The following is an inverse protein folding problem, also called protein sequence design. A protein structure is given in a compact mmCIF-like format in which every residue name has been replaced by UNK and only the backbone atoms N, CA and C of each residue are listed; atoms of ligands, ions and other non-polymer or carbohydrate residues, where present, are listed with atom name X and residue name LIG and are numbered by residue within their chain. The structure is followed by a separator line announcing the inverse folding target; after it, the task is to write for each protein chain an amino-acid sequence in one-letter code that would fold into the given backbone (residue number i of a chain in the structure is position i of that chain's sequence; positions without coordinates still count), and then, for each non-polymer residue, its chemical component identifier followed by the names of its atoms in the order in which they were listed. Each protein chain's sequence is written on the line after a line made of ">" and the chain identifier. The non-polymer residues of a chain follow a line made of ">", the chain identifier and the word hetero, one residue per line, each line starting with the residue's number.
data_IF_391882714239
#
_entry.id   IF_391882714239
#
_cell.length_a   1.000
_cell.length_b   1.000
_cell.length_c   1.000
_cell.angle_alpha   90.00
_cell.angle_beta   90.00
_cell.angle_gamma   90.00
#
_symmetry.space_group_name_H-M   'P 1'
#
loop_
_entity.id
_entity.type
_entity.pdbx_description
1 polymer ?
#
# COMPACT_ATOMS: atom_id res chain seq x y z
N UNK A 1 -4.33 -27.35 60.23
CA UNK A 1 -3.21 -26.28 60.64
C UNK A 1 -1.94 -26.83 58.77
N UNK A 2 -1.77 -26.33 58.09
CA UNK A 2 -0.20 -26.52 57.31
C UNK A 2 0.19 -27.61 56.76
N UNK A 3 -0.78 -27.77 55.01
CA UNK A 3 0.98 -28.50 54.42
C UNK A 3 0.17 -28.41 52.94
N UNK A 4 0.02 -27.00 52.39
CA UNK A 4 -0.48 -27.05 50.86
C UNK A 4 1.11 -26.61 50.34
N UNK A 5 2.36 -27.56 49.42
CA UNK A 5 3.22 -27.09 49.55
C UNK A 5 4.00 -28.51 48.78
N UNK A 6 3.45 -28.79 47.52
CA UNK A 6 4.62 -29.51 46.51
C UNK A 6 3.37 -30.28 45.79
N UNK A 7 3.07 -29.27 44.79
CA UNK A 7 2.66 -29.18 43.59
C UNK A 7 3.27 -28.30 42.09
N UNK A 8 4.15 -28.43 42.64
CA UNK A 8 5.31 -27.21 41.32
C UNK A 8 5.80 -28.03 40.94
N UNK A 9 6.00 -28.79 40.34
CA UNK A 9 7.21 -29.59 39.48
C UNK A 9 6.39 -30.82 38.33
N UNK A 10 5.88 -29.68 37.83
CA UNK A 10 5.11 -30.78 36.31
C UNK A 10 5.27 -29.75 35.24
N UNK A 11 5.14 -28.90 35.29
CA UNK A 11 5.17 -27.61 34.70
C UNK A 11 6.25 -27.53 33.61
N UNK A 12 7.31 -27.88 33.75
CA UNK A 12 8.69 -28.21 32.63
C UNK A 12 9.31 -28.78 31.72
N UNK A 13 8.08 -29.62 31.18
CA UNK A 13 8.29 -30.23 30.06
C UNK A 13 7.18 -30.32 29.08
N UNK A 14 6.87 -29.34 28.31
CA UNK A 14 6.16 -29.13 27.59
C UNK A 14 6.29 -27.67 26.75
N UNK A 15 7.05 -27.77 26.41
CA UNK A 15 7.58 -26.53 25.26
C UNK A 15 8.70 -27.23 24.42
N UNK A 16 8.41 -26.95 22.84
CA UNK A 16 9.08 -27.61 21.83
C UNK A 16 7.99 -28.80 20.78
N UNK A 17 7.18 -28.37 19.77
CA UNK A 17 7.47 -27.61 18.25
C UNK A 17 6.59 -27.22 17.84
N UNK A 18 6.63 -26.26 17.42
CA UNK A 18 5.92 -25.46 16.02
C UNK A 18 5.42 -24.28 16.07
N UNK A 19 6.48 -23.48 15.68
CA UNK A 19 7.01 -23.11 14.03
C UNK A 19 6.20 -22.06 13.48
N UNK A 20 5.64 -21.05 14.02
CA UNK A 20 5.38 -19.70 13.28
C UNK A 20 6.57 -18.75 12.72
N UNK A 21 6.44 -18.78 11.27
CA UNK A 21 7.70 -18.79 10.65
C UNK A 21 8.52 -16.96 10.56
N UNK A 22 9.19 -16.68 11.53
CA UNK A 22 10.05 -15.94 11.42
C UNK A 22 10.91 -15.83 9.61
N UNK A 23 10.18 -14.99 9.08
CA UNK A 23 11.68 -14.53 7.84
C UNK A 23 12.55 -14.48 8.22
N UNK A 24 13.35 -15.54 7.27
CA UNK A 24 14.86 -15.97 8.19
C UNK A 24 15.09 -15.08 7.02
N UNK A 25 16.06 -14.24 7.29
CA UNK A 25 16.68 -13.09 6.84
C UNK A 25 17.77 -13.59 6.64
N UNK A 26 18.62 -14.14 5.46
CA UNK A 26 19.74 -14.41 5.21
C UNK A 26 21.09 -13.87 5.37
N UNK A 27 21.92 -13.75 6.96
CA UNK A 27 23.09 -13.50 6.87
C UNK A 27 24.03 -13.11 6.35
N UNK A 28 24.09 -14.13 5.22
CA UNK A 28 24.68 -13.90 4.31
C UNK A 28 24.52 -13.03 3.31
N UNK A 29 26.07 -11.71 3.32
CA UNK A 29 26.12 -10.61 2.76
C UNK A 29 26.02 -11.01 1.20
N UNK A 30 24.74 -10.92 0.44
CA UNK A 30 24.30 -11.01 -0.59
C UNK A 30 24.63 -9.81 -1.42
N UNK A 31 25.73 -9.64 -2.12
CA UNK A 31 26.44 -8.20 -2.92
C UNK A 31 27.64 -7.73 -2.54
N UNK A 32 28.57 -6.96 -2.90
CA UNK A 32 29.75 -6.09 -2.76
C UNK A 32 30.20 -5.63 -1.35
N UNK A 33 28.93 -4.89 -0.97
CA UNK A 33 28.91 -4.51 0.27
C UNK A 33 27.67 -4.33 1.19
N UNK A 34 27.60 -3.88 2.91
CA UNK A 34 27.03 -3.63 3.38
C UNK A 34 26.16 -2.70 2.94
N UNK A 35 24.82 -2.12 2.83
CA UNK A 35 24.27 -1.05 2.72
C UNK A 35 23.68 -0.41 3.51
N UNK A 36 24.32 0.98 3.41
CA UNK A 36 23.69 1.94 4.84
C UNK A 36 22.93 3.11 4.68
N UNK A 37 22.34 2.88 3.27
CA UNK A 37 22.07 4.48 2.66
C UNK A 37 20.34 4.82 2.95
N UNK A 38 19.43 3.75 3.24
CA UNK A 38 17.79 4.12 3.28
C UNK A 38 17.45 4.78 4.51
N UNK A 39 17.73 3.93 5.73
CA UNK A 39 16.59 3.68 6.84
C UNK A 39 16.09 4.84 8.02
N UNK A 40 16.91 6.24 7.92
CA UNK A 40 16.64 7.63 8.11
C UNK A 40 16.78 8.64 7.66
N UNK A 41 15.90 8.40 6.39
CA UNK A 41 15.66 9.92 5.44
C UNK A 41 14.96 10.60 6.07
N UNK A 42 14.98 11.61 5.97
CA UNK A 42 13.84 12.59 6.91
C UNK A 42 12.94 13.50 5.44
N UNK A 43 12.05 13.55 5.90
CA UNK A 43 11.09 14.11 4.57
C UNK A 43 11.47 15.76 4.95
N UNK A 44 11.63 16.76 3.33
CA UNK A 44 11.95 17.88 3.71
C UNK A 44 10.85 18.38 3.62
N UNK A 45 10.22 19.63 4.83
CA UNK A 45 9.13 19.86 5.22
C UNK A 45 8.76 21.14 4.14
N UNK A 46 7.35 21.11 4.22
CA UNK A 46 6.84 22.43 3.28
C UNK A 46 7.42 23.96 3.39
N UNK A 47 7.37 24.55 3.00
CA UNK A 47 7.44 25.89 3.14
C UNK A 47 6.13 26.58 3.96
N UNK A 48 6.35 27.42 4.81
CA UNK A 48 5.28 28.08 5.48
C UNK A 48 4.30 28.87 4.41
N UNK A 49 2.77 28.76 4.21
CA UNK A 49 2.46 29.28 3.38
C UNK A 49 1.29 29.95 4.62
N UNK A 50 1.04 30.87 4.20
CA UNK A 50 0.09 32.13 4.43
C UNK A 50 -1.14 32.51 3.58
N UNK A 51 -2.46 32.16 4.03
CA UNK A 51 -3.66 32.64 3.35
C UNK A 51 -3.48 33.62 2.57
N UNK A 52 -3.06 34.70 2.92
CA UNK A 52 -3.00 36.13 2.35
C UNK A 52 -1.79 36.19 1.37
N UNK A 53 -0.74 35.41 1.44
CA UNK A 53 0.29 35.41 0.30
C UNK A 53 -0.69 34.20 -1.13
N UNK A 54 -1.55 33.71 -0.57
CA UNK A 54 -2.25 32.41 -1.75
C UNK A 54 -3.34 33.75 -2.94
N UNK A 55 -2.44 34.23 -4.28
CA UNK A 55 -3.03 34.99 -4.95
C UNK A 55 -4.20 34.22 -5.85
N UNK A 56 -3.93 32.77 -6.01
CA UNK A 56 -4.71 31.80 -6.67
C UNK A 56 -4.70 30.59 -6.25
N UNK A 57 -5.62 30.05 -6.53
CA UNK A 57 -5.25 28.78 -6.31
C UNK A 57 -6.63 27.79 -7.12
N UNK A 58 -6.20 26.57 -7.67
CA UNK A 58 -7.06 25.38 -8.14
C UNK A 58 -7.00 24.39 -7.91
N UNK A 59 -7.61 23.62 -7.22
CA UNK A 59 -7.73 21.58 -7.52
C UNK A 59 -8.06 21.15 -8.65
N UNK A 60 -7.18 20.07 -8.95
CA UNK A 60 -7.18 19.39 -10.15
C UNK A 60 -6.68 17.76 -10.02
N UNK A 61 -7.55 17.58 -10.72
CA UNK A 61 -7.27 15.78 -10.46
C UNK A 61 -7.02 15.27 -11.64
N UNK A 62 -5.89 14.43 -11.42
CA UNK A 62 -4.67 14.21 -12.69
C UNK A 62 -4.65 12.41 -12.51
N UNK A 63 -4.93 11.57 -13.28
CA UNK A 63 -4.56 10.25 -13.25
C UNK A 63 -3.36 10.05 -13.90
N UNK A 64 -2.64 9.23 -13.51
CA UNK A 64 -1.17 8.44 -13.48
C UNK A 64 -1.21 7.07 -14.28
N UNK A 65 -1.41 7.01 -15.46
CA UNK A 65 -1.22 5.19 -15.46
C UNK A 65 0.06 4.84 -16.17
N UNK A 66 -0.35 3.58 -15.38
CA UNK A 66 1.31 2.34 -15.14
C UNK A 66 1.63 1.54 -16.34
N UNK A 67 0.58 1.31 -17.39
CA UNK A 67 0.49 1.00 -18.75
C UNK A 67 2.06 1.89 -19.03
N UNK A 68 1.77 2.82 -19.15
CA UNK A 68 2.71 4.07 -19.84
C UNK A 68 4.06 3.56 -18.98
N UNK A 69 5.38 3.42 -20.09
CA UNK A 69 6.81 3.40 -20.29
C UNK A 69 7.30 4.51 -18.97
N UNK A 70 7.23 5.46 -18.89
CA UNK A 70 7.68 6.24 -17.68
C UNK A 70 7.39 5.55 -16.84
N UNK A 71 6.04 5.60 -16.55
CA UNK A 71 5.06 5.16 -15.23
C UNK A 71 5.32 3.81 -14.67
N UNK A 72 6.11 3.13 -15.31
CA UNK A 72 6.58 1.29 -14.73
C UNK A 72 7.21 1.18 -13.31
N UNK A 73 7.84 2.60 -13.02
CA UNK A 73 8.38 2.62 -12.06
C UNK A 73 7.90 2.79 -10.56
N UNK A 74 6.23 2.61 -10.94
CA UNK A 74 5.62 2.99 -9.82
C UNK A 74 4.74 1.28 -9.33
N UNK A 75 4.84 0.88 -10.60
CA UNK A 75 4.47 -0.66 -11.02
C UNK A 75 5.47 -1.72 -10.51
N UNK A 76 6.65 -1.73 -11.04
CA UNK A 76 7.50 -2.64 -10.76
C UNK A 76 8.20 -2.85 -9.47
N UNK A 77 8.72 -3.58 -8.81
CA UNK A 77 8.25 -5.37 -9.24
C UNK A 77 6.55 -5.90 -9.17
N UNK A 78 6.22 -6.57 -9.96
CA UNK A 78 5.45 -7.40 -9.50
C UNK A 78 4.86 -7.97 -8.26
N UNK A 79 6.15 -8.58 -7.71
CA UNK A 79 6.57 -9.67 -6.77
C UNK A 79 7.57 -8.86 -6.08
N UNK A 80 7.67 -8.41 -4.81
CA UNK A 80 8.38 -8.07 -3.89
C UNK A 80 9.83 -8.66 -3.98
N UNK A 81 10.27 -8.39 -4.64
CA UNK A 81 12.13 -9.41 -4.69
C UNK A 81 13.42 -8.00 -4.55
N UNK A 82 14.38 -9.19 -3.70
CA UNK A 82 15.42 -8.50 -4.15
C UNK A 82 15.26 -7.01 -2.90
N UNK A 83 14.55 -6.97 -1.65
CA UNK A 83 14.17 -5.90 -0.67
C UNK A 83 13.52 -4.96 -1.47
N UNK A 84 12.97 -4.84 -2.81
CA UNK A 84 12.16 -3.75 -3.94
C UNK A 84 10.48 -4.08 -3.68
N UNK A 85 9.82 -3.13 -3.62
CA UNK A 85 8.24 -3.31 -3.39
C UNK A 85 7.81 -2.30 -4.11
N UNK A 86 6.55 -2.64 -4.96
CA UNK A 86 6.01 -1.74 -5.48
C UNK A 86 5.21 -0.76 -4.70
N UNK A 87 5.19 0.73 -5.54
CA UNK A 87 4.09 2.08 -4.92
C UNK A 87 3.04 0.89 -3.87
N UNK A 88 1.95 0.18 -4.54
CA UNK A 88 0.60 -0.37 -3.75
C UNK A 88 1.30 -1.19 -2.80
N UNK A 89 2.01 -2.23 -2.75
CA UNK A 89 2.72 -2.95 -2.12
C UNK A 89 3.52 -2.04 -1.08
N UNK A 90 4.13 -1.10 -1.04
CA UNK A 90 4.50 -0.52 0.52
C UNK A 90 2.57 0.33 0.91
N UNK A 91 2.34 0.54 0.09
CA UNK A 91 1.05 1.30 0.80
C UNK A 91 -0.19 -0.10 1.27
N UNK A 92 -0.50 -0.85 0.82
CA UNK A 92 -0.79 -2.38 1.68
C UNK A 92 -0.45 -2.28 2.82
N UNK A 93 1.11 -2.70 3.10
CA UNK A 93 2.02 -2.82 3.83
C UNK A 93 2.02 -1.27 5.15
N UNK A 94 1.98 -0.84 4.79
CA UNK A 94 1.54 0.87 5.87
C UNK A 94 1.00 0.89 6.27
N UNK A 95 -0.56 0.20 5.61
CA UNK A 95 -2.06 0.37 6.10
C UNK A 95 -2.65 -0.90 6.65
N UNK A 96 -1.93 -2.04 6.77
CA UNK A 96 -2.49 -3.23 6.65
C UNK A 96 -1.38 -3.44 7.89
N UNK A 97 -0.49 -3.70 7.63
CA UNK A 97 0.78 -4.49 9.03
C UNK A 97 1.46 -3.48 9.79
N UNK A 98 2.06 -2.20 8.95
CA UNK A 98 2.49 -1.14 10.35
C UNK A 98 1.72 -0.47 11.07
N UNK A 99 0.39 -0.02 10.66
CA UNK A 99 -0.62 0.78 10.38
C UNK A 99 -0.54 2.37 10.49
N UNK A 100 0.83 2.42 9.80
CA UNK A 100 1.22 4.14 9.95
C UNK A 100 0.41 4.85 9.20
N UNK A 101 -0.28 4.39 8.03
CA UNK A 101 -1.27 5.06 7.14
C UNK A 101 -2.85 4.83 7.65
N UNK A 102 -3.34 5.97 7.14
CA UNK A 102 -4.61 5.86 7.04
C UNK A 102 -5.68 5.89 5.89
N UNK A 103 -6.13 5.07 5.82
CA UNK A 103 -7.32 5.32 4.11
C UNK A 103 -8.48 5.66 4.31
N UNK A 104 -8.82 5.95 3.61
CA UNK A 104 -10.17 7.03 3.53
C UNK A 104 -11.10 6.35 1.99
N UNK A 105 -12.13 6.57 2.74
CA UNK A 105 -13.05 5.66 1.88
C UNK A 105 -13.21 6.64 0.13
N UNK A 106 -13.24 6.55 -0.79
CA UNK A 106 -13.71 7.27 -1.55
C UNK A 106 -15.06 7.37 -2.10
N UNK A 107 -15.79 7.00 -1.45
CA UNK A 107 -17.65 6.94 -1.64
C UNK A 107 -18.14 6.16 -3.11
N UNK A 108 -19.52 5.96 -3.03
CA UNK A 108 -19.75 5.54 -4.27
C UNK A 108 -19.29 5.80 -5.49
N UNK A 109 -19.32 5.38 -6.50
CA UNK A 109 -19.03 5.79 -7.94
C UNK A 109 -20.23 6.79 -8.51
N UNK A 110 -21.34 6.74 -7.38
CA UNK A 110 -22.49 7.89 -7.80
C UNK A 110 -22.13 9.16 -6.86
N UNK A 111 -21.28 9.11 -6.10
CA UNK A 111 -21.38 10.02 -4.88
C UNK A 111 -19.86 10.41 -4.60
N UNK A 112 -18.70 10.32 -5.37
CA UNK A 112 -17.48 10.33 -4.85
C UNK A 112 -17.64 10.93 -3.72
N UNK A 113 -16.75 10.66 -2.18
CA UNK A 113 -16.22 11.50 -1.79
C UNK A 113 -14.58 11.82 -1.50
N UNK A 114 -14.27 12.74 -1.87
CA UNK A 114 -12.90 13.25 -1.74
C UNK A 114 -12.41 13.66 -0.58
N UNK A 115 -12.95 14.41 -0.08
CA UNK A 115 -12.79 15.06 1.34
C UNK A 115 -12.02 14.30 2.53
N UNK A 116 -11.51 13.38 2.58
CA UNK A 116 -11.17 12.50 3.77
C UNK A 116 -11.75 12.41 4.60
N UNK A 117 -13.43 12.34 4.38
CA UNK A 117 -14.31 12.05 5.89
C UNK A 117 -14.22 10.96 6.30
N UNK A 118 -14.38 9.98 6.06
CA UNK A 118 -14.40 8.58 6.64
C UNK A 118 -13.11 8.05 6.07
N UNK A 119 -12.19 7.66 7.71
CA UNK A 119 -11.46 6.83 7.44
C UNK A 119 -11.79 5.34 7.51
N UNK A 120 -11.33 4.53 6.91
CA UNK A 120 -11.37 2.94 6.83
C UNK A 120 -10.76 2.38 8.18
N UNK A 121 -10.87 1.55 8.63
CA UNK A 121 -10.21 0.14 9.56
C UNK A 121 -9.23 -0.80 8.53
N UNK A 122 -8.11 -0.67 9.74
CA UNK A 122 -7.55 -2.12 8.37
C UNK A 122 -8.37 -2.98 7.71
N UNK A 123 -9.80 -3.95 8.69
CA UNK A 123 -10.53 -4.77 8.03
C UNK A 123 -11.19 -4.47 6.59
N UNK A 124 -11.86 -3.11 6.80
CA UNK A 124 -12.75 -2.83 5.61
C UNK A 124 -11.68 -1.78 4.33
N UNK A 125 -10.56 -2.37 4.70
CA UNK A 125 -9.51 -1.80 3.68
C UNK A 125 -9.22 -3.27 3.10
N UNK A 126 -8.89 -4.34 4.29
CA UNK A 126 -9.01 -5.69 3.45
C UNK A 126 -10.30 -6.73 2.70
N UNK A 127 -11.31 -6.23 2.85
CA UNK A 127 -12.45 -6.56 2.42
C UNK A 127 -12.07 -5.74 0.97
N UNK A 128 -11.75 -4.60 0.30
CA UNK A 128 -11.47 -4.08 -0.98
C UNK A 128 -10.32 -4.79 -1.64
N UNK A 129 -9.57 -5.20 -0.84
CA UNK A 129 -8.35 -6.02 -1.39
C UNK A 129 -8.73 -7.51 -1.69
N UNK A 130 -9.37 -7.88 -0.86
CA UNK A 130 -9.75 -9.58 -1.05
C UNK A 130 -10.71 -9.77 -1.61
N UNK A 131 -10.50 -10.66 -3.08
CA UNK A 131 -12.08 -10.89 -3.61
C UNK A 131 -11.92 -12.09 -3.40
N UNK A 132 -13.48 -12.64 -2.79
CA UNK A 132 -13.40 -14.42 -2.28
C UNK A 132 -14.58 -14.64 -3.82
N UNK A 133 -13.77 -15.39 -4.42
CA UNK A 133 -14.32 -16.29 -5.19
C UNK A 133 -14.63 -17.94 -4.77
N UNK A 134 -16.15 -18.00 -5.28
CA UNK A 134 -16.43 -19.20 -4.80
C UNK A 134 -16.64 -19.99 -5.74
N UNK A 135 -15.69 -20.97 -5.96
CA UNK A 135 -15.47 -22.32 -7.01
C UNK A 135 -16.31 -23.50 -6.81
N UNK A 136 -17.12 -24.02 -7.36
CA UNK A 136 -17.70 -25.32 -7.19
C UNK A 136 -16.42 -26.28 -7.43
N UNK A 137 -16.10 -27.31 -6.60
CA UNK A 137 -15.57 -28.26 -6.85
C UNK A 137 -16.14 -29.44 -7.56
N UNK A 138 -16.07 -29.98 -8.29
CA UNK A 138 -16.70 -31.33 -8.86
C UNK A 138 -15.52 -32.04 -8.89
N UNK A 139 -16.80 -33.85 -8.63
CA UNK A 139 -16.32 -34.59 -8.19
C UNK A 139 -15.66 -34.98 -9.73
N UNK A 140 -15.01 -36.47 -9.66
CA UNK A 140 -14.63 -37.47 -10.95
C UNK A 140 -15.62 -37.68 -11.94
N UNK A 141 -16.98 -37.68 -11.39
CA UNK A 141 -18.35 -37.55 -11.95
C UNK A 141 -19.04 -36.21 -12.60
N UNK A 142 -18.23 -35.19 -12.48
CA UNK A 142 -18.95 -33.57 -12.56
C UNK A 142 -19.93 -33.31 -11.87
N UNK A 143 -20.06 -34.12 -10.87
CA UNK A 143 -21.17 -33.52 -9.46
C UNK A 143 -20.82 -32.46 -8.52
N UNK A 144 -21.25 -31.64 -8.31
CA UNK A 144 -21.13 -30.51 -7.14
C UNK A 144 -20.86 -30.81 -6.13
N UNK A 145 -19.77 -31.30 -5.40
CA UNK A 145 -19.21 -32.27 -4.23
C UNK A 145 -19.50 -30.98 -3.01
N UNK A 146 -19.18 -29.27 -3.26
CA UNK A 146 -19.04 -28.69 -2.67
C UNK A 146 -18.59 -27.30 -3.11
N UNK A 147 -18.60 -25.84 -2.28
CA UNK A 147 -18.15 -24.81 -2.53
C UNK A 147 -16.99 -24.40 -1.73
N UNK A 148 -15.94 -24.36 -2.27
CA UNK A 148 -14.63 -24.22 -1.86
C UNK A 148 -14.74 -22.32 -2.26
N UNK A 149 -14.62 -21.54 -1.11
CA UNK A 149 -14.08 -20.26 -1.04
C UNK A 149 -12.37 -20.21 -1.50
N UNK A 150 -12.02 -19.74 -2.25
CA UNK A 150 -11.18 -19.16 -2.75
C UNK A 150 -10.49 -17.87 -2.70
N UNK A 151 -9.93 -17.23 -1.89
CA UNK A 151 -9.87 -16.28 -1.30
C UNK A 151 -8.34 -15.82 -1.70
N UNK A 152 -9.11 -14.93 -2.94
CA UNK A 152 -7.67 -14.09 -4.14
C UNK A 152 -7.65 -12.47 -3.25
N UNK A 153 -6.39 -12.24 -3.07
CA UNK A 153 -5.62 -11.74 -2.26
C UNK A 153 -5.42 -10.35 -3.33
N UNK A 154 -5.47 -9.31 -3.54
CA UNK A 154 -5.12 -8.64 -4.82
C UNK A 154 -3.69 -7.87 -4.81
N UNK A 155 -3.29 -8.74 -6.01
CA UNK A 155 -2.34 -8.38 -6.32
C UNK A 155 -1.98 -7.09 -7.00
N UNK A 156 -0.26 -6.57 -7.05
CA UNK A 156 -0.20 -4.82 -7.55
C UNK A 156 -0.01 -5.22 -8.62
N UNK A 157 -0.38 -6.30 -9.90
CA UNK A 157 -0.53 -6.20 -11.37
C UNK A 157 -2.25 -5.41 -11.69
N UNK A 158 -3.18 -6.08 -10.94
CA UNK A 158 -4.18 -5.50 -10.97
C UNK A 158 -4.47 -4.14 -10.66
N UNK A 159 -3.27 -3.56 -9.90
CA UNK A 159 -3.62 -2.10 -9.69
C UNK A 159 -3.03 -1.18 -11.42
N UNK A 160 -3.62 -0.42 -12.45
CA UNK A 160 -3.34 0.12 -13.69
C UNK A 160 -3.28 1.27 -13.45
N UNK A 161 -3.88 2.17 -12.64
CA UNK A 161 -3.63 3.90 -11.94
C UNK A 161 -3.50 4.56 -10.75
N UNK A 162 -3.35 5.52 -10.57
CA UNK A 162 -2.88 6.08 -9.58
C UNK A 162 -4.14 7.45 -10.36
N UNK A 163 -4.78 7.63 -9.23
CA UNK A 163 -5.32 9.11 -9.18
C UNK A 163 -4.65 9.98 -7.98
N UNK A 164 -4.48 11.50 -8.45
CA UNK A 164 -3.62 12.09 -7.46
C UNK A 164 -4.64 13.89 -7.54
N UNK A 165 -4.57 13.63 -6.03
CA UNK A 165 -5.38 14.85 -5.87
C UNK A 165 -4.54 16.37 -5.80
N UNK A 166 -4.26 17.50 -6.80
CA UNK A 166 -3.50 18.37 -6.50
C UNK A 166 -4.13 19.52 -6.31
N UNK A 167 -3.16 20.71 -6.11
CA UNK A 167 -3.67 21.79 -5.56
C UNK A 167 -2.12 22.76 -6.05
N UNK A 168 -3.07 23.13 -6.87
CA UNK A 168 -1.99 24.31 -7.90
C UNK A 168 -2.12 25.61 -7.04
N UNK A 169 -1.36 26.34 -6.60
CA UNK A 169 -1.78 27.33 -6.07
C UNK A 169 -0.31 28.70 -6.57
N UNK A 170 -0.50 30.06 -6.64
CA UNK A 170 0.53 30.96 -6.75
C UNK A 170 0.92 31.53 -5.36
N UNK A 171 2.32 31.65 -4.72
CA UNK A 171 2.61 32.18 -4.04
C UNK A 171 3.33 33.41 -4.53
N UNK A 172 2.59 34.57 -3.93
CA UNK A 172 2.88 35.69 -3.88
C UNK A 172 4.48 35.58 -3.22
N UNK A 173 4.80 35.52 -2.52
CA UNK A 173 6.22 36.01 -1.49
C UNK A 173 7.56 35.39 -2.59
N UNK A 174 6.94 34.41 -3.34
CA UNK A 174 8.21 33.17 -3.49
C UNK A 174 7.78 33.99 -5.30
N UNK A 175 6.55 34.41 -5.79
CA UNK A 175 6.10 34.84 -7.40
C UNK A 175 6.80 33.65 -8.31
N UNK A 176 6.17 31.91 -7.25
CA UNK A 176 6.26 31.13 -7.97
C UNK A 176 4.85 30.25 -8.01
N UNK A 177 4.54 29.91 -9.18
CA UNK A 177 3.13 28.53 -9.04
C UNK A 177 3.63 27.48 -8.71
N UNK A 178 3.06 26.63 -7.57
CA UNK A 178 3.50 25.52 -6.92
C UNK A 178 2.31 24.50 -6.79
N UNK A 179 2.78 23.30 -6.46
CA UNK A 179 2.20 22.41 -6.48
C UNK A 179 2.00 20.92 -5.69
N UNK A 180 0.97 21.21 -4.40
CA UNK A 180 0.80 20.06 -3.69
C UNK A 180 -0.06 19.27 -3.83
N UNK A 181 0.56 17.79 -4.08
CA UNK A 181 -0.15 16.90 -3.55
C UNK A 181 -0.85 16.27 -2.20
N UNK A 182 -2.07 16.32 -2.42
CA UNK A 182 -3.38 16.17 -1.32
C UNK A 182 -3.38 14.42 -1.02
N UNK A 183 -3.80 14.33 -1.96
CA UNK A 183 -4.29 12.93 -2.19
C UNK A 183 -3.66 11.60 -3.04
N UNK A 184 -3.89 10.48 -2.64
CA UNK A 184 -3.22 9.43 -3.96
C UNK A 184 -4.39 8.51 -3.49
N UNK A 185 -4.72 7.75 -4.55
CA UNK A 185 -5.85 7.02 -5.39
C UNK A 185 -5.29 5.63 -5.86
N UNK A 186 -5.14 4.92 -5.14
CA UNK A 186 -4.96 3.22 -6.40
C UNK A 186 -6.54 3.35 -6.87
N UNK A 187 -6.24 2.63 -8.22
CA UNK A 187 -7.40 2.14 -9.02
C UNK A 187 -7.16 1.29 -9.79
N UNK A 188 -7.87 0.08 -9.44
CA UNK A 188 -8.02 -1.14 -9.97
C UNK A 188 -8.64 -1.73 -11.21
N UNK A 189 -8.69 -2.71 -12.39
CA UNK A 189 -9.57 -2.67 -13.27
C UNK A 189 -9.28 -4.39 -12.71
N UNK A 190 -10.79 -4.46 -13.01
CA UNK A 190 -11.77 -5.97 -12.92
C UNK A 190 -12.18 -6.21 -14.08
N UNK A 191 -12.38 -7.05 -14.32
CA UNK A 191 -13.64 -7.49 -15.68
C UNK A 191 -14.80 -7.87 -15.11
N UNK A 192 -15.81 -7.05 -15.63
CA UNK A 192 -17.14 -6.92 -15.33
C UNK A 192 -17.79 -8.15 -15.86
N UNK A 193 -19.25 -8.22 -15.11
CA UNK A 193 -19.89 -9.49 -15.50
C UNK A 193 -20.18 -9.52 -17.24
N UNK A 194 -19.98 -8.76 -17.57
CA UNK A 194 -19.93 -8.61 -19.43
C UNK A 194 -18.63 -9.03 -20.29
N UNK A 195 -17.88 -9.08 -19.06
CA UNK A 195 -16.43 -9.29 -19.92
C UNK A 195 -15.45 -8.05 -20.47
N UNK A 196 -16.04 -6.89 -19.74
CA UNK A 196 -15.86 -5.31 -19.89
C UNK A 196 -14.47 -5.27 -19.02
N UNK A 197 -13.60 -3.96 -19.19
CA UNK A 197 -12.90 -3.76 -18.36
C UNK A 197 -13.86 -2.78 -17.36
N UNK A 198 -13.89 -3.10 -16.29
CA UNK A 198 -14.85 -1.82 -14.77
C UNK A 198 -13.38 -1.31 -13.71
N UNK A 199 -13.47 0.07 -13.55
CA UNK A 199 -12.55 0.45 -12.88
C UNK A 199 -13.14 0.55 -11.65
N UNK A 200 -12.45 0.23 -10.73
CA UNK A 200 -12.95 0.40 -9.12
C UNK A 200 -11.95 0.60 -8.80
N UNK A 201 -12.60 1.72 -7.44
CA UNK A 201 -11.08 2.69 -6.84
C UNK A 201 -11.06 1.44 -5.35
N UNK A 202 -9.70 2.00 -4.89
CA UNK A 202 -9.69 1.37 -3.80
C UNK A 202 -9.93 2.18 -2.70
N UNK A 203 -9.21 3.17 -2.19
CA UNK A 203 -9.30 3.65 -1.22
C UNK A 203 -8.27 5.12 -1.09
N UNK A 204 -8.96 6.29 -0.89
CA UNK A 204 -7.71 7.59 -0.73
C UNK A 204 -6.88 7.03 0.80
N UNK A 205 -5.59 7.86 0.62
CA UNK A 205 -4.33 8.17 1.11
C UNK A 205 -4.11 9.65 1.31
N UNK A 206 -4.21 10.02 2.20
CA UNK A 206 -3.25 11.54 2.28
C UNK A 206 -2.11 11.56 2.53
N UNK A 207 -1.75 12.54 1.48
CA UNK A 207 -0.42 12.30 0.84
C UNK A 207 0.89 12.98 1.85
N UNK A 208 -0.02 13.84 2.27
CA UNK A 208 1.31 14.44 3.64
C UNK A 208 1.57 13.51 4.59
N UNK A 209 0.93 12.67 4.99
CA UNK A 209 1.51 11.60 6.07
C UNK A 209 2.05 10.26 5.29
N UNK A 210 1.44 10.18 3.90
CA UNK A 210 1.90 9.08 3.22
C UNK A 210 3.79 9.19 2.94
N UNK A 211 3.98 11.30 2.73
CA UNK A 211 5.26 11.34 2.70
C UNK A 211 6.49 10.49 3.68
N UNK A 212 6.61 10.29 4.81
CA UNK A 212 6.85 9.82 6.09
C UNK A 212 6.91 8.57 5.81
N UNK A 213 6.21 8.09 4.64
CA UNK A 213 6.49 6.37 5.01
C UNK A 213 7.32 6.26 3.43
N UNK A 214 6.98 7.05 2.62
CA UNK A 214 8.15 6.99 1.11
C UNK A 214 9.11 7.20 1.24
N UNK A 215 9.78 8.60 2.15
CA UNK A 215 11.03 8.71 1.87
C UNK A 215 11.75 7.89 2.63
N UNK A 216 11.28 6.51 2.87
CA UNK A 216 12.13 5.13 2.97
C UNK A 216 11.45 3.77 2.46
N UNK A 217 11.20 4.45 1.41
CA UNK A 217 10.30 3.07 0.61
C UNK A 217 11.40 3.20 -0.43
N UNK A 218 12.11 2.37 -0.66
CA UNK A 218 12.79 2.68 -1.98
C UNK A 218 12.22 2.17 -3.49
N UNK A 219 12.48 2.56 -4.60
CA UNK A 219 12.22 2.69 -5.74
C UNK A 219 13.03 2.11 -6.39
N UNK A 220 12.54 1.32 -7.33
CA UNK A 220 13.08 0.40 -9.03
C UNK A 220 13.51 1.37 -9.58
N UNK A 221 14.74 1.48 -9.62
CA UNK A 221 15.87 2.22 -10.69
C UNK A 221 16.34 1.21 -11.99
N UNK A 222 15.56 1.69 -13.35
CA UNK A 222 16.07 1.14 -14.54
C UNK A 222 17.64 1.49 -14.92
N UNK A 223 18.40 2.00 -14.52
CA UNK A 223 19.12 2.97 -14.94
C UNK A 223 20.71 2.53 -14.40
N UNK A 224 20.38 2.65 -13.20
CA UNK A 224 21.54 2.04 -12.11
C UNK A 224 21.05 1.41 -10.91
N UNK A 225 20.90 0.30 -10.51
CA UNK A 225 20.73 -0.61 -9.45
C UNK A 225 21.10 -0.56 -8.31
N UNK A 226 23.03 -0.14 -8.23
CA UNK A 226 23.75 0.31 -7.17
C UNK A 226 23.11 1.86 -6.52
N UNK A 227 22.65 2.93 -7.33
CA UNK A 227 21.75 3.57 -7.03
C UNK A 227 20.25 3.82 -6.62
N UNK A 228 19.88 4.06 -5.38
CA UNK A 228 18.56 3.57 -4.45
C UNK A 228 17.99 4.94 -4.89
N UNK A 229 16.88 4.93 -5.09
CA UNK A 229 15.96 6.21 -5.14
C UNK A 229 14.92 5.50 -4.06
N UNK A 230 14.51 6.75 -3.57
CA UNK A 230 13.06 6.62 -2.63
C UNK A 230 11.84 7.18 -3.61
N UNK A 231 10.64 6.74 -2.92
CA UNK A 231 9.49 7.21 -3.77
C UNK A 231 8.99 8.77 -3.21
#
# INVERSE_FOLDING_TARGET
>A
MKAILKLSLLFLLAGLWSLDGVAQQSFVLDGVYVKENTPSRKVIPYPNLREADVMWSKRVWRRIDLRKKPNQVFYFPVEPAQERKNLYDYLREAILEEGTLTAYDPGPPTDPDDMFTKPLTAEDVLKRVITETESEVFDEFGEVVGTQTIRDTLRADKVKFYEVKEDWFFDRQRSVLDVRIIGLKPVIEIEGPDGNPTQQDLFWVYFPEARFVFANCEVFNRVNDAERRTY
#
